data_IF_501775179888
#
_entry.id   IF_501775179888
#
_cell.length_a   1.000
_cell.length_b   1.000
_cell.length_c   1.000
_cell.angle_alpha   90.00
_cell.angle_beta   90.00
_cell.angle_gamma   90.00
#
_symmetry.space_group_name_H-M   'P 1'
#
loop_
_entity.id
_entity.type
_entity.pdbx_description
1 polymer ?
#
# COMPACT_ATOMS: atom_id res chain seq x y z
N UNK A 1 2.97 -9.42 10.38
CA UNK A 1 2.51 -7.96 10.12
C UNK A 1 3.69 -7.70 9.14
N UNK A 2 3.55 -6.91 7.70
CA UNK A 2 4.33 -6.34 7.18
C UNK A 2 5.23 -5.56 8.20
N UNK A 3 6.56 -5.17 7.38
CA UNK A 3 7.30 -4.43 8.58
C UNK A 3 7.04 -2.94 7.25
N UNK A 4 6.39 -2.97 6.24
CA UNK A 4 6.44 -2.08 5.70
C UNK A 4 5.63 -0.44 6.07
N UNK A 5 5.92 0.45 5.84
CA UNK A 5 5.38 1.78 6.17
C UNK A 5 4.89 2.45 4.91
N UNK A 6 3.72 2.34 4.63
CA UNK A 6 2.25 2.16 3.78
C UNK A 6 1.13 3.54 3.89
N UNK A 7 1.97 4.62 4.25
CA UNK A 7 0.95 5.57 4.55
C UNK A 7 0.40 6.09 3.11
N UNK A 8 1.38 6.30 2.15
CA UNK A 8 1.09 6.87 0.71
C UNK A 8 1.91 6.19 -0.40
N UNK A 9 1.26 5.56 -1.04
CA UNK A 9 1.47 4.93 -2.61
C UNK A 9 1.53 5.71 -3.52
N UNK A 10 2.51 6.63 -3.66
CA UNK A 10 2.27 7.49 -4.87
C UNK A 10 2.51 7.06 -6.34
N UNK A 11 1.42 7.19 -7.44
CA UNK A 11 1.65 6.51 -9.15
C UNK A 11 2.91 8.00 -9.30
N UNK A 12 3.42 7.12 -10.35
CA UNK A 12 4.50 8.01 -10.63
C UNK A 12 4.71 7.13 -12.33
N UNK A 13 4.21 8.11 -13.31
CA UNK A 13 3.50 8.13 -15.08
C UNK A 13 5.25 7.35 -15.38
N UNK A 14 6.23 6.29 -15.58
CA UNK A 14 7.52 5.79 -15.81
C UNK A 14 8.35 6.62 -17.05
N UNK A 15 7.13 6.95 -17.93
CA UNK A 15 7.63 7.13 -19.15
C UNK A 15 7.79 8.81 -19.86
N UNK A 16 7.89 9.59 -18.33
CA UNK A 16 7.80 10.88 -18.21
C UNK A 16 8.91 11.35 -17.23
N UNK A 17 10.49 11.73 -17.90
CA UNK A 17 11.43 12.48 -17.10
C UNK A 17 11.17 13.11 -16.12
N UNK A 18 10.23 14.16 -16.39
CA UNK A 18 9.64 15.23 -15.16
C UNK A 18 8.86 14.73 -14.34
N UNK A 19 8.02 14.13 -14.71
CA UNK A 19 7.57 13.31 -12.95
C UNK A 19 8.43 12.37 -12.56
N UNK A 20 9.33 11.83 -13.33
CA UNK A 20 10.42 10.69 -12.62
C UNK A 20 11.36 11.96 -11.83
N UNK A 21 11.46 12.58 -12.15
CA UNK A 21 12.68 14.24 -11.83
C UNK A 21 11.67 14.52 -10.29
N UNK A 22 10.48 14.76 -10.51
CA UNK A 22 9.80 15.00 -9.66
C UNK A 22 9.31 14.35 -7.87
N UNK A 23 9.77 13.02 -8.26
CA UNK A 23 9.18 12.02 -7.64
C UNK A 23 10.26 11.18 -6.71
N UNK A 24 11.76 12.17 -7.15
CA UNK A 24 12.98 12.13 -6.59
C UNK A 24 12.44 13.04 -4.82
N UNK A 25 11.98 14.03 -5.20
CA UNK A 25 11.99 14.99 -3.89
C UNK A 25 10.62 14.57 -3.12
N UNK A 26 9.62 13.80 -4.05
CA UNK A 26 8.67 13.23 -2.78
C UNK A 26 8.26 12.75 -1.77
N UNK A 27 8.13 12.80 -0.85
CA UNK A 27 8.39 12.49 0.38
C UNK A 27 6.70 10.71 0.64
N UNK A 28 6.90 10.46 -0.63
CA UNK A 28 6.25 9.23 -0.45
C UNK A 28 6.22 7.86 0.47
N UNK A 29 5.62 7.44 1.10
CA UNK A 29 6.09 6.31 1.85
C UNK A 29 6.60 4.97 0.77
N UNK A 30 5.65 5.04 -0.29
CA UNK A 30 6.28 4.06 -1.58
C UNK A 30 6.00 4.85 -2.88
N UNK A 31 6.60 4.35 -3.78
CA UNK A 31 6.81 4.98 -5.28
C UNK A 31 6.10 4.12 -6.28
N UNK A 32 4.88 3.91 -6.79
CA UNK A 32 4.06 2.97 -7.85
C UNK A 32 4.77 4.01 -9.21
N UNK A 33 5.79 2.93 -9.74
CA UNK A 33 6.44 3.65 -11.34
C UNK A 33 5.39 2.99 -12.12
N UNK A 34 4.50 3.68 -12.33
CA UNK A 34 3.24 2.91 -13.42
C UNK A 34 3.48 3.23 -15.25
N UNK A 35 3.65 1.55 -15.81
CA UNK A 35 3.78 0.89 -17.03
C UNK A 35 2.78 0.61 -17.20
N UNK A 36 1.25 0.68 -16.87
CA UNK A 36 0.41 0.28 -17.22
C UNK A 36 -0.46 1.63 -17.98
N UNK A 37 -1.77 2.12 -17.34
CA UNK A 37 -2.65 3.07 -17.68
C UNK A 37 -2.19 4.38 -18.02
N UNK A 38 -1.18 4.72 -17.38
CA UNK A 38 -0.92 6.24 -17.50
C UNK A 38 0.06 6.19 -19.23
N UNK A 39 0.61 4.91 -19.08
CA UNK A 39 1.31 5.03 -20.38
C UNK A 39 0.73 4.42 -21.46
N UNK A 40 0.43 5.35 -22.31
CA UNK A 40 -0.28 5.47 -23.86
C UNK A 40 0.75 6.23 -24.68
N UNK A 41 0.45 5.86 -26.19
CA UNK A 41 0.32 4.27 -26.69
C UNK A 41 1.50 3.39 -26.02
N UNK A 42 0.87 2.15 -26.60
CA UNK A 42 2.00 1.20 -26.20
C UNK A 42 3.50 0.92 -25.91
N UNK A 43 3.57 1.30 -27.54
CA UNK A 43 5.34 1.50 -27.68
C UNK A 43 5.67 2.43 -27.02
N UNK A 44 5.03 2.92 -25.86
CA UNK A 44 5.59 4.02 -25.24
C UNK A 44 6.24 3.18 -23.53
N UNK A 45 5.37 1.93 -23.04
CA UNK A 45 5.92 0.77 -22.13
C UNK A 45 6.90 0.59 -22.07
N UNK A 46 8.01 -0.01 -23.31
CA UNK A 46 9.50 0.17 -23.11
C UNK A 46 10.02 1.31 -23.17
N UNK A 47 9.80 2.28 -23.41
CA UNK A 47 10.64 3.94 -22.55
C UNK A 47 10.24 3.53 -21.12
N UNK A 48 8.86 3.25 -20.86
CA UNK A 48 8.79 3.64 -19.32
C UNK A 48 9.55 2.51 -18.70
N UNK A 49 10.01 0.95 -19.20
CA UNK A 49 10.63 0.23 -18.47
C UNK A 49 11.97 0.14 -18.25
N UNK A 50 12.67 1.29 -19.30
CA UNK A 50 14.17 1.33 -19.67
C UNK A 50 14.49 2.80 -18.55
N UNK A 51 13.46 3.95 -18.55
CA UNK A 51 13.51 4.49 -17.72
C UNK A 51 13.28 4.39 -16.02
N UNK A 52 12.49 3.31 -15.81
CA UNK A 52 12.94 2.70 -14.12
C UNK A 52 13.98 2.06 -14.00
N UNK A 53 14.42 1.44 -14.90
CA UNK A 53 15.85 0.66 -15.10
C UNK A 53 17.04 1.85 -15.07
N UNK A 54 17.11 2.72 -16.22
CA UNK A 54 17.47 3.67 -15.77
C UNK A 54 18.04 4.30 -14.30
N UNK A 55 16.83 5.17 -14.03
CA UNK A 55 17.00 6.13 -12.66
C UNK A 55 17.18 4.69 -11.53
N UNK A 56 16.77 3.65 -11.29
CA UNK A 56 17.08 2.94 -9.91
C UNK A 56 18.30 2.68 -10.31
N UNK A 57 19.31 2.49 -11.06
CA UNK A 57 20.68 1.77 -11.34
C UNK A 57 21.34 2.95 -10.85
N UNK A 58 21.17 4.14 -11.71
CA UNK A 58 22.01 5.17 -11.21
C UNK A 58 21.34 5.43 -9.97
N UNK A 59 20.77 5.00 -8.90
CA UNK A 59 21.01 5.37 -7.42
C UNK A 59 19.71 6.55 -6.70
N UNK A 60 19.38 7.05 -8.21
CA UNK A 60 18.06 8.21 -7.98
C UNK A 60 17.33 8.11 -6.98
N UNK A 61 16.76 6.65 -6.60
CA UNK A 61 15.82 6.32 -6.12
C UNK A 61 16.89 5.51 -4.75
N UNK A 62 17.68 5.67 -4.13
CA UNK A 62 18.56 5.09 -2.97
C UNK A 62 17.51 5.26 -1.84
N UNK A 63 17.80 3.90 -1.17
CA UNK A 63 16.61 4.61 -0.32
C UNK A 63 15.22 4.49 -0.22
N UNK A 64 14.55 4.61 -1.60
CA UNK A 64 12.91 4.55 -1.44
C UNK A 64 12.52 3.25 -1.74
N UNK A 65 11.01 3.05 -1.36
CA UNK A 65 10.59 1.46 -1.24
C UNK A 65 9.77 1.81 -2.81
N UNK A 66 10.09 1.24 -3.81
CA UNK A 66 9.26 0.92 -4.64
C UNK A 66 8.80 -0.12 -5.54
N UNK A 67 7.55 0.08 -5.88
CA UNK A 67 6.69 -1.00 -6.31
C UNK A 67 6.39 -0.57 -7.79
N UNK A 68 6.91 -0.95 -8.80
CA UNK A 68 6.33 -0.28 -10.48
C UNK A 68 4.33 -1.40 -10.68
N UNK A 69 3.58 -0.46 -11.05
CA UNK A 69 2.45 -0.91 -11.13
C UNK A 69 2.55 -1.15 -12.89
N UNK A 70 2.62 -2.79 -12.64
CA UNK A 70 2.94 -3.55 -13.88
C UNK A 70 2.08 -3.90 -14.81
N UNK A 71 2.03 -3.90 -16.47
CA UNK A 71 0.49 -4.80 -17.49
C UNK A 71 0.13 -5.91 -16.58
N UNK A 72 -1.10 -6.07 -17.07
CA UNK A 72 -2.25 -7.36 -16.58
C UNK A 72 -1.53 -8.47 -17.29
N UNK A 73 -1.96 -9.71 -17.24
CA UNK A 73 -2.08 -10.59 -17.89
C UNK A 73 -2.26 -10.56 -19.28
N UNK A 74 -3.22 -9.98 -19.52
CA UNK A 74 -3.95 -9.62 -21.05
C UNK A 74 -3.43 -8.97 -22.23
N UNK A 75 -2.72 -8.34 -21.75
CA UNK A 75 -1.88 -6.86 -22.21
C UNK A 75 -1.07 -7.37 -23.34
N UNK A 76 -0.68 -9.00 -22.97
CA UNK A 76 0.56 -9.17 -23.65
C UNK A 76 2.61 -8.50 -22.97
N UNK A 77 1.89 -8.00 -22.58
CA UNK A 77 3.15 -6.72 -21.79
C UNK A 77 3.89 -7.63 -20.01
N UNK A 78 3.12 -8.35 -19.37
CA UNK A 78 3.53 -8.39 -17.84
C UNK A 78 4.85 -9.04 -18.00
N UNK A 79 5.10 -10.40 -19.18
CA UNK A 79 5.91 -11.10 -18.92
C UNK A 79 7.51 -10.06 -19.30
N UNK A 80 7.23 -8.85 -19.96
CA UNK A 80 8.57 -7.76 -20.71
C UNK A 80 8.70 -7.30 -19.21
N UNK A 81 7.57 -6.94 -18.37
CA UNK A 81 7.42 -5.90 -17.04
C UNK A 81 8.29 -6.44 -15.95
N UNK A 82 8.11 -7.65 -16.29
CA UNK A 82 8.79 -8.47 -14.81
C UNK A 82 10.09 -9.38 -14.95
N UNK A 83 10.16 -9.34 -16.04
CA UNK A 83 11.67 -10.17 -16.50
C UNK A 83 12.51 -8.82 -16.68
N UNK A 84 12.60 -7.62 -17.00
CA UNK A 84 13.31 -5.99 -17.04
C UNK A 84 13.32 -5.94 -15.80
N UNK A 85 12.14 -5.69 -15.01
CA UNK A 85 11.92 -5.30 -13.73
C UNK A 85 12.45 -5.78 -12.85
N UNK A 86 12.60 -6.91 -12.47
CA UNK A 86 13.43 -8.18 -11.62
C UNK A 86 15.05 -7.69 -11.32
N UNK A 87 14.98 -6.43 -10.55
CA UNK A 87 16.55 -5.87 -10.49
C UNK A 87 16.83 -5.10 -8.80
N UNK A 88 17.92 -5.37 -8.32
CA UNK A 88 18.18 -4.67 -7.23
C UNK A 88 17.43 -3.06 -7.36
N UNK A 89 16.47 -2.95 -5.76
CA UNK A 89 16.30 -0.97 -5.76
C UNK A 89 15.06 -1.41 -6.09
N UNK A 90 14.52 -2.61 -6.76
CA UNK A 90 12.90 -3.09 -6.99
C UNK A 90 11.99 -3.46 -5.46
N UNK A 91 11.41 -3.56 -4.88
CA UNK A 91 10.58 -4.17 -3.91
C UNK A 91 9.59 -5.29 -3.98
N UNK A 92 9.64 -4.74 -5.52
CA UNK A 92 8.06 -5.68 -5.67
C UNK A 92 7.03 -5.48 -6.76
N UNK A 93 6.23 -5.71 -6.79
CA UNK A 93 5.18 -4.99 -7.79
C UNK A 93 3.46 -5.23 -7.29
N UNK A 94 3.10 -4.07 -7.67
CA UNK A 94 1.52 -3.72 -8.01
C UNK A 94 1.09 -4.82 -8.72
N UNK A 95 0.51 -5.77 -8.92
CA UNK A 95 -0.33 -6.13 -9.94
C UNK A 95 -1.61 -6.08 -10.09
N UNK A 96 -2.33 -5.22 -11.48
CA UNK A 96 -3.87 -4.84 -11.98
C UNK A 96 -4.12 -5.53 -12.16
N UNK A 97 -5.56 -5.65 -12.27
CA UNK A 97 -6.58 -6.55 -12.69
C UNK A 97 -6.72 -8.05 -12.06
N UNK A 98 -6.05 -8.07 -11.03
CA UNK A 98 -6.31 -9.22 -10.07
C UNK A 98 -8.28 -9.67 -10.04
N UNK A 99 -8.27 -10.90 -10.82
CA UNK A 99 -9.83 -11.27 -10.08
C UNK A 99 -10.31 -12.14 -9.14
N UNK A 100 -8.84 -13.11 -9.18
CA UNK A 100 -9.21 -14.48 -8.09
C UNK A 100 -7.70 -14.86 -7.84
N UNK A 101 -7.32 -15.66 -6.51
CA UNK A 101 -6.19 -16.06 -6.01
C UNK A 101 -5.54 -16.48 -6.90
N UNK A 102 -6.41 -17.35 -7.88
CA UNK A 102 -5.09 -17.86 -8.97
C UNK A 102 -4.52 -17.26 -9.59
N UNK A 103 -5.22 -15.88 -9.83
CA UNK A 103 -3.77 -14.84 -10.53
C UNK A 103 -2.62 -14.50 -10.11
N UNK A 104 -3.00 -14.27 -8.65
CA UNK A 104 -1.87 -14.09 -7.60
C UNK A 104 -0.81 -15.06 -7.83
N UNK A 105 -1.72 -16.38 -7.25
CA UNK A 105 -0.83 -17.79 -7.67
C UNK A 105 0.24 -17.79 -9.04
N UNK A 106 -0.47 -17.64 -10.03
CA UNK A 106 0.15 -17.49 -11.30
C UNK A 106 1.18 -16.43 -11.02
N UNK A 107 1.01 -15.58 -10.37
CA UNK A 107 2.00 -14.62 -10.94
C UNK A 107 2.98 -14.81 -9.66
N UNK A 108 2.75 -15.33 -8.57
CA UNK A 108 3.66 -16.25 -7.54
C UNK A 108 4.76 -17.06 -8.54
N UNK A 109 4.51 -18.01 -8.99
CA UNK A 109 5.37 -18.31 -9.36
C UNK A 109 5.80 -18.52 -10.92
N UNK A 110 5.32 -17.17 -11.26
CA UNK A 110 6.11 -16.15 -12.59
C UNK A 110 7.25 -15.70 -11.91
N UNK A 111 7.14 -14.63 -10.68
CA UNK A 111 8.44 -14.70 -10.01
C UNK A 111 9.18 -15.43 -9.78
N UNK A 112 8.51 -16.76 -8.59
CA UNK A 112 9.60 -17.83 -8.76
C UNK A 112 10.51 -18.16 -9.53
N UNK A 113 10.20 -18.30 -10.78
CA UNK A 113 11.03 -18.50 -11.81
C UNK A 113 11.85 -17.69 -12.52
N UNK A 114 11.29 -16.34 -12.58
CA UNK A 114 12.55 -15.25 -12.81
C UNK A 114 13.51 -14.99 -11.70
N UNK A 115 13.22 -15.09 -10.09
CA UNK A 115 13.94 -15.18 -9.57
C UNK A 115 15.03 -16.45 -9.42
N UNK A 116 15.08 -17.38 -9.86
CA UNK A 116 15.52 -18.55 -10.18
C UNK A 116 16.50 -18.53 -11.23
N UNK A 117 16.61 -17.97 -12.67
CA UNK A 117 16.89 -17.54 -13.64
C UNK A 117 17.69 -16.61 -13.22
N UNK A 118 17.51 -15.91 -12.45
CA UNK A 118 18.35 -14.63 -11.89
C UNK A 118 19.34 -14.59 -10.73
N UNK A 119 19.32 -15.98 -10.26
CA UNK A 119 20.08 -16.12 -8.98
C UNK A 119 19.45 -15.20 -7.78
N UNK A 120 18.22 -14.71 -8.02
CA UNK A 120 17.96 -14.13 -6.62
C UNK A 120 17.07 -14.79 -5.74
N UNK A 121 17.19 -15.00 -4.23
CA UNK A 121 16.85 -15.69 -3.63
C UNK A 121 15.33 -15.66 -3.41
N UNK A 122 14.59 -17.06 -3.41
CA UNK A 122 13.29 -17.04 -3.91
C UNK A 122 11.96 -16.50 -2.65
N UNK A 123 11.46 -15.60 -3.13
CA UNK A 123 10.55 -14.40 -2.26
C UNK A 123 11.02 -13.03 -2.58
N UNK A 124 12.20 -12.85 -2.63
CA UNK A 124 12.33 -11.45 -2.58
C UNK A 124 11.68 -10.29 -3.07
N UNK A 125 10.59 -10.71 -4.18
CA UNK A 125 9.48 -9.36 -4.70
C UNK A 125 8.56 -9.76 -4.02
N UNK A 126 7.95 -8.79 -3.52
CA UNK A 126 6.51 -8.73 -2.96
C UNK A 126 5.31 -8.42 -4.05
N UNK A 127 4.56 -8.33 -3.53
CA UNK A 127 2.68 -8.24 -4.30
C UNK A 127 2.02 -7.33 -3.78
N UNK A 128 2.23 -6.71 -4.63
CA UNK A 128 0.58 -4.97 -4.30
C UNK A 128 -0.53 -5.73 -4.90
N UNK A 129 -1.57 -6.83 -4.62
CA UNK A 129 -2.95 -6.74 -5.95
C UNK A 129 -3.64 -5.41 -5.73
N UNK A 130 -3.94 -5.01 -7.13
CA UNK A 130 -4.89 -3.74 -6.76
C UNK A 130 -6.66 -4.56 -7.06
N UNK A 131 -7.14 -4.11 -6.51
CA UNK A 131 -8.64 -4.86 -6.41
C UNK A 131 -9.07 -3.80 -7.05
N UNK A 132 -9.64 -3.99 -8.38
CA UNK A 132 -10.62 -2.46 -8.90
C UNK A 132 -11.51 -3.30 -9.90
N UNK A 133 -12.11 -4.74 -9.78
CA UNK A 133 -13.47 -5.15 -9.86
C UNK A 133 -14.60 -6.00 -9.08
N UNK A 134 -15.77 -5.75 -9.35
CA UNK A 134 -16.89 -6.38 -8.83
C UNK A 134 -16.22 -7.74 -8.39
N UNK A 135 -15.62 -8.58 -9.11
CA UNK A 135 -15.12 -10.00 -8.85
C UNK A 135 -14.04 -10.15 -8.43
N UNK A 136 -12.71 -8.96 -8.17
CA UNK A 136 -11.73 -8.92 -7.43
C UNK A 136 -12.72 -8.60 -6.09
N UNK A 137 -13.11 -7.63 -5.81
CA UNK A 137 -13.73 -7.39 -4.31
C UNK A 137 -14.25 -8.46 -3.25
N UNK A 138 -15.16 -9.39 -4.59
CA UNK A 138 -16.38 -10.48 -3.74
C UNK A 138 -14.88 -11.42 -3.40
N UNK A 139 -13.49 -11.57 -4.55
CA UNK A 139 -12.55 -12.66 -3.83
C UNK A 139 -11.68 -11.81 -3.21
N UNK A 140 -11.69 -10.63 -2.71
CA UNK A 140 -10.16 -9.90 -1.89
C UNK A 140 -9.60 -10.73 -0.47
N UNK A 141 -10.53 -11.50 0.11
CA UNK A 141 -9.90 -12.58 1.12
C UNK A 141 -8.98 -13.41 0.17
N UNK A 142 -9.61 -14.42 -0.44
CA UNK A 142 -9.30 -14.91 -1.64
C UNK A 142 -7.67 -15.19 -1.92
N UNK A 143 -7.42 -13.59 -2.76
CA UNK A 143 -6.69 -13.22 -3.39
C UNK A 143 -5.66 -12.36 -2.36
N UNK A 144 -5.77 -11.66 -0.86
CA UNK A 144 -5.11 -11.83 0.30
C UNK A 144 -3.94 -12.88 0.43
N UNK A 145 -4.56 -13.57 0.45
CA UNK A 145 -4.25 -15.18 1.20
C UNK A 145 -3.67 -16.25 0.18
N UNK A 146 -3.53 -15.73 -1.33
CA UNK A 146 -3.02 -16.67 -2.48
C UNK A 146 -1.71 -16.87 -2.15
N UNK A 147 -0.76 -15.99 -1.90
CA UNK A 147 0.27 -16.29 -1.70
C UNK A 147 1.67 -15.13 -0.08
N UNK A 148 2.33 -15.82 0.14
CA UNK A 148 3.01 -15.06 1.33
C UNK A 148 3.47 -13.68 0.87
N UNK A 149 3.81 -13.62 -0.53
CA UNK A 149 4.40 -12.19 -1.05
C UNK A 149 3.51 -11.42 -1.05
N UNK A 150 2.35 -11.41 -0.87
CA UNK A 150 0.98 -10.07 -0.42
C UNK A 150 1.42 -9.60 0.50
N UNK A 151 1.91 -8.64 0.47
CA UNK A 151 2.40 -7.32 1.54
C UNK A 151 1.14 -6.06 1.57
N UNK A 152 0.18 -6.09 0.97
CA UNK A 152 -1.06 -5.59 0.86
C UNK A 152 -1.98 -5.75 -0.20
N UNK A 153 -3.19 -5.28 -0.01
CA UNK A 153 -3.56 -4.70 -1.07
C UNK A 153 -4.52 -3.19 -1.27
N UNK A 154 -4.54 -2.88 -2.18
CA UNK A 154 -5.24 -1.70 -2.66
C UNK A 154 -6.03 -1.48 -3.48
N UNK A 155 -7.27 -0.69 -3.08
CA UNK A 155 -8.48 -0.32 -3.91
C UNK A 155 -8.06 0.39 -4.95
N UNK A 156 -8.44 0.08 -6.50
CA UNK A 156 -9.01 0.91 -7.62
C UNK A 156 -10.38 1.26 -7.76
N UNK A 157 -11.18 2.64 -7.46
CA UNK A 157 -11.81 2.79 -7.41
C UNK A 157 -12.96 3.11 -8.65
N UNK A 158 -12.00 3.40 -9.58
CA UNK A 158 -12.35 4.03 -11.18
C UNK A 158 -12.51 2.89 -11.78
N UNK A 159 -11.91 2.17 -11.91
CA UNK A 159 -11.97 1.08 -12.65
C UNK A 159 -13.30 -0.01 -11.78
N UNK A 160 -13.08 0.12 -10.63
CA UNK A 160 -14.18 -0.64 -9.92
C UNK A 160 -15.51 -0.08 -10.35
N UNK A 161 -15.69 1.11 -10.27
CA UNK A 161 -16.83 1.90 -10.85
C UNK A 161 -17.38 2.00 -12.41
N UNK A 162 -16.55 1.80 -12.94
CA UNK A 162 -16.36 1.06 -14.35
C UNK A 162 -17.41 -0.36 -14.32
N UNK A 163 -17.03 -1.29 -14.06
CA UNK A 163 -16.98 -2.85 -14.29
C UNK A 163 -18.22 -3.12 -13.48
N UNK A 164 -18.45 -2.06 -12.58
CA UNK A 164 -20.01 -1.85 -11.75
C UNK A 164 -20.79 -1.60 -12.49
N UNK A 165 -20.86 -0.94 -13.41
CA UNK A 165 -21.42 -0.02 -14.19
C UNK A 165 -22.31 1.27 -13.26
N UNK A 166 -21.98 1.54 -12.37
CA UNK A 166 -22.14 2.36 -11.13
C UNK A 166 -21.67 3.83 -11.56
N UNK A 167 -22.54 4.64 -10.47
CA UNK A 167 -22.47 5.75 -10.36
C UNK A 167 -21.13 6.96 -9.57
N UNK A 168 -20.36 7.76 -10.01
CA UNK A 168 -19.65 8.40 -8.94
C UNK A 168 -20.99 9.24 -8.05
N UNK A 169 -20.79 9.45 -6.60
CA UNK A 169 -21.78 10.40 -5.83
C UNK A 169 -21.00 10.76 -4.97
N UNK A 170 -21.36 12.03 -4.47
CA UNK A 170 -20.78 12.76 -3.74
C UNK A 170 -20.69 12.66 -2.57
N UNK A 171 -21.46 11.42 -1.88
CA UNK A 171 -21.79 10.94 -0.63
C UNK A 171 -20.80 9.49 -0.59
N UNK A 172 -19.86 9.15 -1.99
CA UNK A 172 -19.25 7.57 -2.00
C UNK A 172 -19.81 6.65 -1.49
N UNK A 173 -21.56 6.86 -1.84
CA UNK A 173 -21.95 5.45 -1.40
C UNK A 173 -21.47 4.26 -2.49
N UNK A 174 -21.53 4.12 -3.54
CA UNK A 174 -21.09 3.25 -4.29
C UNK A 174 -19.84 2.31 -3.80
N UNK A 175 -18.67 3.19 -2.76
CA UNK A 175 -17.35 2.93 -2.52
C UNK A 175 -17.04 2.32 -1.37
N UNK A 176 -18.58 2.67 -0.44
CA UNK A 176 -18.37 2.16 0.89
C UNK A 176 -18.39 1.04 0.99
N UNK A 177 -19.54 0.15 0.73
CA UNK A 177 -19.65 -1.29 0.46
C UNK A 177 -18.22 -2.26 0.60
N UNK A 178 -17.69 -1.78 -1.05
CA UNK A 178 -16.06 -2.55 -1.58
C UNK A 178 -15.07 -1.99 -0.24
N UNK A 179 -14.71 -1.09 0.01
CA UNK A 179 -14.09 -0.47 0.88
C UNK A 179 -14.04 -1.00 2.23
N UNK A 180 -15.22 -1.34 2.92
CA UNK A 180 -14.98 -2.26 3.70
C UNK A 180 -15.10 -3.74 3.85
N UNK A 181 -15.30 -4.24 2.88
CA UNK A 181 -14.96 -5.76 1.87
C UNK A 181 -13.28 -5.75 2.13
N UNK A 182 -12.93 -5.05 1.52
CA UNK A 182 -11.21 -5.08 0.93
C UNK A 182 -10.37 -4.78 2.42
N UNK A 183 -10.64 -3.61 3.61
CA UNK A 183 -9.92 -3.51 4.75
C UNK A 183 -10.53 -5.03 5.45
N UNK A 184 -11.60 -5.36 5.65
CA UNK A 184 -11.87 -6.69 6.45
C UNK A 184 -11.21 -7.95 5.92
N UNK A 185 -10.83 -8.06 4.56
CA UNK A 185 -10.20 -9.30 3.68
C UNK A 185 -8.53 -9.14 3.83
N UNK A 186 -7.94 -7.64 3.79
CA UNK A 186 -6.50 -7.30 4.31
C UNK A 186 -6.39 -7.71 5.54
N UNK A 187 -7.16 -6.96 6.66
CA UNK A 187 -7.21 -7.77 8.33
C UNK A 187 -7.05 -9.45 8.67
N UNK A 188 -7.84 -10.19 8.09
CA UNK A 188 -8.53 -11.60 7.86
C UNK A 188 -7.13 -11.81 7.35
N UNK A 189 -6.38 -11.60 6.63
CA UNK A 189 -4.99 -12.16 5.73
C UNK A 189 -3.84 -11.48 6.62
N UNK A 190 -3.67 -10.33 7.85
CA UNK A 190 -3.45 -9.87 8.40
C UNK A 190 -1.94 -9.26 7.42
N UNK A 191 -2.49 -8.42 6.74
CA UNK A 191 -1.93 -7.34 5.33
C UNK A 191 -2.06 -6.24 5.64
N UNK A 192 -1.67 -5.17 5.06
CA UNK A 192 -1.82 -3.90 4.87
C UNK A 192 -3.31 -3.77 3.79
N UNK A 193 -4.12 -2.89 4.34
CA UNK A 193 -4.88 -2.05 3.36
C UNK A 193 -4.65 -0.55 3.23
N UNK A 194 -4.78 -0.80 1.61
CA UNK A 194 -4.79 0.52 1.14
C UNK A 194 -5.61 1.44 0.45
N UNK A 195 -6.41 2.50 0.61
CA UNK A 195 -7.38 2.98 -0.15
C UNK A 195 -6.98 3.75 -1.35
N UNK A 196 -7.82 3.85 -1.90
CA UNK A 196 -7.89 4.60 -3.82
C UNK A 196 -7.76 5.73 -3.81
N UNK A 197 -7.40 6.11 -4.63
CA UNK A 197 -6.71 7.52 -5.33
C UNK A 197 -7.98 8.77 -4.79
N UNK A 198 -7.46 10.00 -4.97
CA UNK A 198 -8.70 10.87 -4.84
C UNK A 198 -8.17 11.66 -5.88
N UNK A 199 -9.69 11.78 -6.67
CA UNK A 199 -9.23 12.24 -8.21
C UNK A 199 -9.54 13.34 -8.06
N UNK A 200 -10.16 14.38 -7.26
CA UNK A 200 -10.12 15.71 -7.11
C UNK A 200 -8.81 16.00 -6.56
N UNK A 201 -8.15 15.73 -7.31
CA UNK A 201 -6.72 16.50 -6.93
C UNK A 201 -6.48 17.77 -6.33
N UNK A 202 -6.73 18.78 -6.43
CA UNK A 202 -6.84 20.05 -5.89
C UNK A 202 -7.75 20.23 -4.72
N UNK A 203 -8.63 19.37 -4.36
CA UNK A 203 -10.07 19.55 -3.09
C UNK A 203 -9.43 18.50 -1.87
N UNK A 204 -8.31 19.60 -1.42
CA UNK A 204 -8.05 19.12 -0.35
C UNK A 204 -8.90 18.74 1.04
N UNK A 205 -10.45 19.25 0.85
CA UNK A 205 -11.12 19.13 1.74
C UNK A 205 -11.75 17.98 1.89
N UNK A 206 -12.34 17.90 0.75
CA UNK A 206 -12.81 16.36 -0.30
C UNK A 206 -11.82 15.49 0.45
N UNK A 207 -11.02 15.26 0.11
CA UNK A 207 -9.66 14.44 0.93
C UNK A 207 -9.55 14.13 1.97
N UNK A 208 -9.85 14.96 2.77
CA UNK A 208 -9.25 14.88 4.30
C UNK A 208 -10.69 14.51 4.97
N UNK A 209 -12.19 14.54 3.94
CA UNK A 209 -13.38 13.96 4.34
C UNK A 209 -13.18 12.30 4.11
N UNK A 210 -12.42 11.85 3.36
CA UNK A 210 -12.00 10.42 2.58
C UNK A 210 -11.31 9.84 3.84
N UNK A 211 -9.91 10.45 4.00
CA UNK A 211 -9.38 10.29 4.83
C UNK A 211 -10.03 9.74 6.08
N UNK A 212 -10.93 10.76 6.83
CA UNK A 212 -11.56 10.08 7.94
C UNK A 212 -11.99 9.09 7.88
N UNK A 213 -13.12 8.74 6.49
CA UNK A 213 -13.53 7.43 6.30
C UNK A 213 -12.80 6.55 6.48
N UNK A 214 -11.63 6.38 5.81
CA UNK A 214 -11.07 5.68 5.56
C UNK A 214 -10.03 4.86 6.77
N UNK A 215 -9.98 5.99 7.78
CA UNK A 215 -9.33 5.41 9.03
C UNK A 215 -10.26 4.61 9.65
N UNK A 216 -11.57 5.33 9.58
CA UNK A 216 -12.90 4.57 10.05
C UNK A 216 -12.90 2.88 9.65
N UNK A 217 -13.03 2.70 8.37
CA UNK A 217 -13.18 1.40 8.16
C UNK A 217 -11.52 0.75 8.24
N UNK A 218 -10.56 1.40 8.68
CA UNK A 218 -9.23 0.33 9.15
C UNK A 218 -8.15 0.09 7.99
N UNK A 219 -8.19 1.44 7.07
CA UNK A 219 -7.39 1.20 6.23
C UNK A 219 -5.58 2.61 6.89
N UNK A 220 -4.81 1.61 6.09
CA UNK A 220 -3.93 2.14 7.31
C UNK A 220 -2.48 3.05 5.73
N UNK A 221 -3.15 2.86 4.67
CA UNK A 221 -2.57 4.10 3.39
C UNK A 221 -3.80 4.18 2.46
N UNK A 222 -2.94 5.07 1.63
CA UNK A 222 -3.91 5.50 0.18
C UNK A 222 -3.23 5.80 -0.62
N UNK A 223 -3.82 5.60 -2.32
CA UNK A 223 -2.99 5.50 -3.14
C UNK A 223 -2.91 7.23 -3.27
N UNK A 224 -2.02 7.12 -3.82
CA UNK A 224 -1.64 9.13 -4.29
C UNK A 224 -1.21 9.56 -5.55
N UNK A 225 -2.27 10.87 -6.32
CA UNK A 225 -2.35 10.95 -7.58
C UNK A 225 -1.14 12.00 -7.82
N UNK A 226 -1.41 13.07 -6.37
CA UNK A 226 -0.37 14.03 -6.22
C UNK A 226 1.04 14.48 -5.07
N UNK A 227 1.58 14.74 -5.77
CA UNK A 227 2.29 14.82 -3.70
C UNK A 227 2.33 15.56 -2.47
N UNK A 228 1.03 16.78 -3.72
CA UNK A 228 0.44 17.95 -2.52
C UNK A 228 -0.07 17.14 -1.85
N UNK A 229 -0.98 16.03 -2.07
CA UNK A 229 -2.04 15.40 -0.99
C UNK A 229 -1.05 14.43 0.34
N UNK A 230 0.06 14.04 -0.02
CA UNK A 230 1.02 13.30 0.85
C UNK A 230 1.14 14.06 2.36
N UNK A 231 1.27 15.39 2.75
CA UNK A 231 1.42 15.86 4.11
C UNK A 231 0.19 15.76 4.54
N UNK A 232 -1.38 15.42 4.04
CA UNK A 232 -2.42 15.48 4.81
C UNK A 232 -2.61 13.89 4.62
N UNK A 233 -2.36 13.18 3.58
CA UNK A 233 -2.07 11.77 3.93
C UNK A 233 -1.71 11.34 4.88
N UNK A 234 -0.12 11.64 5.43
CA UNK A 234 0.51 11.24 6.42
C UNK A 234 -0.05 11.63 8.06
N UNK A 235 -0.83 13.17 8.33
CA UNK A 235 -1.42 13.52 8.75
C UNK A 235 -2.30 12.45 9.66
N UNK A 236 -3.26 11.85 8.90
CA UNK A 236 -4.12 10.90 8.95
C UNK A 236 -3.72 9.56 9.28
N UNK A 237 -3.00 8.87 8.72
CA UNK A 237 -2.30 7.57 8.66
C UNK A 237 -1.09 7.31 9.91
N UNK A 238 -0.18 8.68 10.42
CA UNK A 238 -0.08 8.77 11.22
C UNK A 238 -0.25 9.03 12.65
N UNK A 239 0.45 7.82 13.71
CA UNK A 239 -0.87 8.25 14.86
C UNK A 239 0.20 9.81 15.85
N UNK A 240 -1.33 10.28 16.11
CA UNK A 240 -0.79 11.46 16.82
C UNK A 240 -0.39 11.57 18.16
N UNK A 241 0.68 12.14 18.88
CA UNK A 241 1.26 12.27 20.19
C UNK A 241 0.48 11.46 21.14
N UNK A 242 -0.55 12.82 21.12
CA UNK A 242 -1.52 11.48 22.36
C UNK A 242 -1.72 10.21 22.03
N UNK A 243 -1.73 9.72 21.24
CA UNK A 243 -2.20 7.93 20.76
C UNK A 243 -1.01 7.64 20.48
N UNK A 244 0.42 8.11 20.98
CA UNK A 244 1.73 7.12 21.20
C UNK A 244 1.75 7.51 22.76
N UNK A 245 1.91 8.69 23.68
CA UNK A 245 1.45 8.95 24.67
C UNK A 245 0.80 7.54 25.45
N UNK A 246 -0.21 7.93 24.95
CA UNK A 246 -1.35 7.36 25.61
C UNK A 246 -0.94 5.72 25.71
N UNK A 247 -0.50 4.74 24.78
CA UNK A 247 0.09 3.90 23.87
C UNK A 247 1.05 3.46 25.06
N UNK A 248 2.21 4.22 25.37
CA UNK A 248 3.01 4.07 26.53
C UNK A 248 2.72 3.59 27.89
N UNK A 249 1.66 4.89 28.28
CA UNK A 249 1.13 4.64 29.31
C UNK A 249 0.75 3.09 29.83
N UNK A 250 -0.26 2.62 28.48
CA UNK A 250 -1.05 0.98 28.42
C UNK A 250 0.10 0.36 28.83
N UNK A 251 1.08 0.33 28.09
CA UNK A 251 2.13 -0.97 28.06
C UNK A 251 2.79 -0.98 29.38
N UNK A 252 3.06 0.06 30.02
CA UNK A 252 3.84 0.16 31.21
C UNK A 252 2.82 -0.03 32.65
N UNK A 253 1.48 0.11 32.41
CA UNK A 253 0.92 -0.01 32.98
C UNK A 253 0.30 -1.82 33.19
N UNK A 254 0.26 -2.38 31.83
CA UNK A 254 0.22 -3.93 31.57
C UNK A 254 1.65 -4.75 32.55
N UNK A 255 2.70 -3.84 32.33
CA UNK A 255 3.77 -4.55 32.57
C UNK A 255 4.09 -4.55 34.25
N UNK A 256 3.36 -3.24 35.03
CA UNK A 256 3.34 -3.31 36.35
C UNK A 256 2.27 -4.45 36.55
N UNK A 257 0.92 -4.01 36.40
CA UNK A 257 0.21 -5.01 36.44
C UNK A 257 0.70 -6.77 36.38
N UNK A 258 1.23 -7.13 35.76
CA UNK A 258 1.94 -8.69 35.42
C UNK A 258 2.27 -8.89 36.51
N UNK A 259 3.40 -7.78 36.57
CA UNK A 259 4.41 -8.41 37.92
C UNK A 259 4.17 -8.23 39.31
N UNK A 260 2.59 -8.10 39.08
CA UNK A 260 2.05 -7.92 40.95
C UNK A 260 0.88 -8.85 40.47
N UNK A 261 1.01 -9.89 39.73
CA UNK A 261 0.25 -10.79 39.34
C UNK A 261 -1.46 -10.39 39.27
N UNK A 262 -1.95 -9.41 39.05
CA UNK A 262 -2.93 -8.67 38.24
C UNK A 262 -2.73 -9.09 36.67
N UNK A 263 -4.05 -9.89 36.46
CA UNK A 263 -4.11 -10.09 34.91
C UNK A 263 -4.62 -8.62 34.19
N UNK A 264 -4.54 -7.59 34.69
CA UNK A 264 -5.48 -6.38 34.07
C UNK A 264 -5.25 -5.21 34.53
N UNK A 265 -4.90 -4.61 33.58
CA UNK A 265 -4.55 -3.08 34.44
C UNK A 265 -6.24 -2.16 34.05
N UNK A 266 -5.86 -1.19 35.40
CA UNK A 266 -6.81 0.10 35.44
C UNK A 266 -6.21 1.44 34.89
N UNK A 267 -6.58 2.28 33.85
CA UNK A 267 -6.52 3.40 33.95
C UNK A 267 -7.57 4.56 33.48
N UNK A 268 -7.37 5.21 34.26
CA UNK A 268 -8.10 6.55 34.29
C UNK A 268 -9.98 5.70 34.47
N UNK A 269 -9.94 4.78 35.31
CA UNK A 269 -11.29 4.01 35.52
C UNK A 269 -11.35 3.05 34.07
N UNK A 270 -10.42 3.00 33.42
CA UNK A 270 -11.11 2.08 32.04
C UNK A 270 -10.08 0.48 32.44
N UNK A 271 -10.91 -0.34 32.10
CA UNK A 271 -10.54 -1.60 32.39
C UNK A 271 -9.29 -2.26 30.60
N UNK A 272 -7.62 -2.02 31.40
CA UNK A 272 -7.12 -2.80 30.40
C UNK A 272 -6.74 -3.76 29.94
N UNK A 273 -7.45 -4.67 28.57
CA UNK A 273 -6.84 -5.50 28.61
C UNK A 273 -6.58 -6.02 27.08
N UNK A 274 -5.96 -7.30 27.11
CA UNK A 274 -5.16 -8.19 25.72
C UNK A 274 -5.58 -6.76 24.24
N UNK A 275 -7.07 -6.73 24.02
CA UNK A 275 -7.00 -5.71 22.64
C UNK A 275 -6.08 -4.17 22.83
N UNK A 276 -6.09 -3.62 24.01
CA UNK A 276 -5.73 -2.26 24.02
C UNK A 276 -4.15 -2.62 24.30
N UNK A 277 -3.73 -3.94 24.50
CA UNK A 277 -1.91 -3.66 24.68
C UNK A 277 -1.68 -4.01 23.53
N UNK A 278 -2.65 -4.68 22.50
CA UNK A 278 -2.16 -5.14 21.42
C UNK A 278 -2.08 -3.81 20.27
N UNK A 279 -2.71 -3.05 20.58
CA UNK A 279 -3.33 -1.72 19.88
C UNK A 279 -2.50 -0.77 20.02
N UNK A 280 -1.83 -0.64 21.59
CA UNK A 280 -0.69 0.19 21.58
C UNK A 280 0.55 0.10 21.28
N UNK A 281 1.08 -1.59 21.06
CA UNK A 281 2.10 -1.99 20.53
C UNK A 281 2.09 -1.87 18.97
N UNK A 282 0.80 -1.81 18.62
CA UNK A 282 0.92 -1.53 16.72
C UNK A 282 1.20 -0.04 16.70
N UNK A 283 0.59 0.67 18.12
CA UNK A 283 0.82 2.65 17.30
C UNK A 283 2.18 2.51 17.51
N UNK A 284 3.06 2.32 18.59
CA UNK A 284 4.79 2.67 18.90
C UNK A 284 5.44 1.91 17.76
N UNK A 285 4.84 0.89 17.80
CA UNK A 285 5.79 -0.01 15.81
C UNK A 285 5.42 1.17 14.90
N UNK A 286 4.73 1.18 14.54
CA UNK A 286 4.26 2.62 13.48
C UNK A 286 4.94 3.72 14.02
N UNK A 287 4.84 4.43 14.71
CA UNK A 287 5.78 5.66 15.38
C UNK A 287 7.36 5.58 14.69
N UNK A 288 7.90 4.20 15.61
CA UNK A 288 9.27 4.09 15.11
C UNK A 288 9.51 3.99 13.61
N UNK A 289 9.02 3.13 13.56
CA UNK A 289 9.15 3.11 12.02
C UNK A 289 9.12 4.62 10.97
N UNK A 290 8.04 5.47 11.30
CA UNK A 290 7.90 6.86 10.90
C UNK A 290 9.24 7.39 11.33
N UNK A 291 10.00 7.61 12.48
CA UNK A 291 11.06 8.07 12.83
C UNK A 291 12.12 7.75 12.14
N UNK A 292 12.26 6.33 12.02
CA UNK A 292 13.75 5.50 11.60
C UNK A 292 13.79 5.97 10.08
N UNK A 293 12.12 6.46 9.50
CA UNK A 293 12.15 6.69 7.74
C UNK A 293 12.63 8.28 7.79
N UNK A 294 12.27 9.10 8.73
CA UNK A 294 12.64 10.26 9.25
C UNK A 294 14.08 10.64 9.41
N UNK A 295 15.18 9.81 9.56
CA UNK A 295 16.63 9.80 10.29
C UNK A 295 17.22 9.48 8.71
N UNK A 296 16.91 8.64 8.16
CA UNK A 296 17.39 7.79 7.18
C UNK A 296 17.22 8.94 5.46
N UNK A 297 16.17 9.81 5.72
CA UNK A 297 16.11 10.75 4.44
C UNK A 297 16.03 12.72 5.08
N UNK A 298 17.10 12.54 6.49
CA UNK A 298 17.83 13.95 6.68
C UNK A 298 18.83 13.93 6.80
#
# INVERSE_FOLDING_TARGET
MSDYLMRSLMFVPAHSDKLMQSATKANADILLFDIEDSVQPVENKQVARDKVIEYVSQGKFKGRVIFPRINDRESGQLLKDVTQLTIPGIEGFMYPKAKRGEDIYFFCKLLETIEYEKGVPKGTFKIIPLIETASAVLNAEEISRASPRVVAIAYGSEDFITDLEGIHDKEHLSLFTPRAMIAMAARAAKIIPIDTVHVRVKDLEDLEKNLILSQKLGFEGMLVLNPKEIPLVHKYYSPSQEEVENSREILKSDEEARKSGVGVAIINGKFIGPPFVLKAQKILKKHQSIVKKHQQNG
#
